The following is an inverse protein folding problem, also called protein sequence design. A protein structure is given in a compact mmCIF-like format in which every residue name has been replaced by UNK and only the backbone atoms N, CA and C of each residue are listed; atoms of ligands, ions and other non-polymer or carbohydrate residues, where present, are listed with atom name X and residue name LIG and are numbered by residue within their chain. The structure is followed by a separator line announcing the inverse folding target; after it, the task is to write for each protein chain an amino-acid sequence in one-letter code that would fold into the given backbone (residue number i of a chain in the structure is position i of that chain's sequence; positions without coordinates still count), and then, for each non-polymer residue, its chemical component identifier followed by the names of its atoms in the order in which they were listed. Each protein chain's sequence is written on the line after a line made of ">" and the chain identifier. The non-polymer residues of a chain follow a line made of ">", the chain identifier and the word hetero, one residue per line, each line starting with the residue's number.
data_IF_064245466921
#
_entry.id   IF_064245466921
#
_cell.length_a   1.000
_cell.length_b   1.000
_cell.length_c   1.000
_cell.angle_alpha   90.00
_cell.angle_beta   90.00
_cell.angle_gamma   90.00
#
_symmetry.space_group_name_H-M   'P 1'
#
loop_
_entity.id
_entity.type
_entity.pdbx_description
1 polymer ?
#
# COMPACT_ATOMS: atom_id res chain seq x y z
N UNK A 1 12.67 2.37 -3.73
CA UNK A 1 11.27 2.74 -3.01
C UNK A 1 10.61 1.15 -2.48
N UNK A 2 9.79 1.47 -1.73
CA UNK A 2 9.06 0.98 -1.00
C UNK A 2 7.32 1.02 -1.42
N UNK A 3 6.71 0.31 -2.14
CA UNK A 3 5.38 0.00 -1.96
C UNK A 3 4.24 -0.79 -1.07
N UNK A 4 3.53 -0.52 -0.75
CA UNK A 4 2.32 -0.99 0.52
C UNK A 4 1.21 -0.61 0.18
N UNK A 5 0.20 -1.89 0.84
CA UNK A 5 -1.34 -0.82 0.87
C UNK A 5 -1.98 -1.33 2.22
N UNK A 6 -2.70 -0.34 2.84
CA UNK A 6 -3.14 -0.94 4.42
C UNK A 6 -4.46 -0.06 4.19
N UNK A 7 -5.40 -0.91 4.90
CA UNK A 7 -6.91 -1.12 5.09
C UNK A 7 -6.38 0.54 6.64
N UNK A 8 -7.61 1.26 6.17
CA UNK A 8 -7.41 2.19 7.20
C UNK A 8 -9.11 2.03 7.65
N UNK A 9 -9.70 1.38 9.09
CA UNK A 9 -10.61 1.07 9.41
C UNK A 9 -11.09 2.48 9.53
N UNK A 10 -12.67 2.31 9.11
CA UNK A 10 -14.09 3.01 9.40
C UNK A 10 -14.81 2.71 10.23
N UNK A 11 -15.94 3.13 10.19
CA UNK A 11 -17.73 2.84 10.27
C UNK A 11 -18.01 1.95 9.17
N UNK A 12 -18.81 1.00 9.37
CA UNK A 12 -19.55 0.39 8.12
C UNK A 12 -20.22 1.60 7.54
N UNK A 13 -20.12 1.43 6.00
CA UNK A 13 -20.69 2.09 5.24
C UNK A 13 -21.52 1.29 4.68
N UNK A 14 -23.04 1.35 4.16
CA UNK A 14 -24.20 0.40 4.06
C UNK A 14 -24.13 0.50 2.11
N UNK A 15 -22.99 0.65 1.61
CA UNK A 15 -22.64 0.42 -0.15
C UNK A 15 -22.15 -0.75 -0.24
N UNK A 16 -23.07 -0.92 -1.39
CA UNK A 16 -22.43 -2.76 -2.10
C UNK A 16 -21.84 -2.55 -3.23
N UNK A 17 -21.36 -3.54 -3.72
CA UNK A 17 -20.47 -3.42 -5.18
C UNK A 17 -21.17 -5.45 -5.48
N UNK A 18 -20.51 -5.96 -7.15
CA UNK A 18 -20.53 -7.13 -7.46
C UNK A 18 -19.05 -7.53 -7.44
N UNK A 19 -19.03 -8.85 -6.73
CA UNK A 19 -18.03 -9.44 -6.80
C UNK A 19 -17.58 -10.24 -8.08
N UNK A 20 -16.38 -10.66 -8.29
CA UNK A 20 -15.85 -11.24 -10.16
C UNK A 20 -16.65 -12.47 -9.78
N UNK A 21 -17.47 -12.93 -8.53
CA UNK A 21 -18.21 -14.24 -9.05
C UNK A 21 -19.64 -13.87 -9.16
N UNK A 22 -20.11 -12.92 -8.97
CA UNK A 22 -21.43 -12.30 -9.65
C UNK A 22 -22.42 -11.99 -7.98
N UNK A 23 -21.82 -11.99 -7.08
CA UNK A 23 -22.63 -11.72 -5.50
C UNK A 23 -22.48 -10.52 -4.93
N UNK A 24 -23.50 -9.80 -4.45
CA UNK A 24 -23.19 -8.98 -3.89
C UNK A 24 -22.86 -8.81 -2.33
N UNK A 25 -21.74 -7.87 -2.62
CA UNK A 25 -20.37 -7.79 -1.23
C UNK A 25 -20.74 -6.28 -0.90
N UNK A 26 -20.56 -6.01 0.11
CA UNK A 26 -20.04 -4.68 1.19
C UNK A 26 -18.66 -4.18 0.43
N UNK A 27 -18.99 -3.10 -0.41
CA UNK A 27 -17.37 -2.75 -1.40
C UNK A 27 -16.47 -1.82 -0.28
N UNK A 28 -16.77 -1.95 1.22
CA UNK A 28 -15.91 -1.16 1.66
C UNK A 28 -15.46 -2.23 2.73
N UNK A 29 -15.79 -3.44 2.66
CA UNK A 29 -15.61 -4.75 3.70
C UNK A 29 -14.30 -5.14 3.11
N UNK A 30 -13.40 -5.30 3.87
CA UNK A 30 -12.24 -6.31 3.53
C UNK A 30 -11.91 -7.66 4.17
N UNK A 31 -12.75 -8.66 3.40
CA UNK A 31 -12.31 -10.29 3.54
C UNK A 31 -11.03 -10.28 4.04
N UNK A 32 -9.96 -9.97 3.60
CA UNK A 32 -8.74 -9.98 3.99
C UNK A 32 -8.70 -9.91 5.61
N UNK A 33 -9.10 -8.30 5.96
CA UNK A 33 -8.67 -7.80 7.58
C UNK A 33 -10.05 -7.84 8.59
N UNK A 34 -10.99 -8.62 7.98
CA UNK A 34 -12.20 -8.63 8.30
C UNK A 34 -12.64 -7.47 8.75
N UNK A 35 -12.57 -6.65 8.25
CA UNK A 35 -13.38 -5.41 8.58
C UNK A 35 -13.51 -4.32 7.60
N UNK A 36 -14.13 -3.41 8.42
CA UNK A 36 -14.52 -2.27 6.86
C UNK A 36 -14.16 -0.91 7.12
N UNK A 37 -13.23 -0.62 6.02
CA UNK A 37 -12.31 0.86 5.97
C UNK A 37 -12.25 1.10 3.82
N UNK A 38 -10.95 1.98 3.87
CA UNK A 38 -10.45 2.08 2.51
C UNK A 38 -9.33 1.97 2.30
N UNK A 39 -8.67 1.12 1.59
CA UNK A 39 -7.37 0.86 1.08
C UNK A 39 -6.79 1.75 0.75
N UNK A 40 -5.80 2.31 1.09
CA UNK A 40 -4.71 3.25 0.97
C UNK A 40 -3.39 2.71 0.28
N UNK A 41 -2.69 3.07 -0.74
CA UNK A 41 -1.85 2.21 -1.49
C UNK A 41 -0.81 3.94 -0.63
N UNK A 42 0.33 3.36 -0.67
CA UNK A 42 1.68 4.34 -0.28
C UNK A 42 3.28 4.14 -1.05
N UNK A 43 3.31 5.10 -1.59
CA UNK A 43 5.31 4.74 -1.64
C UNK A 43 6.06 5.23 -0.14
N UNK A 44 7.09 4.72 -0.09
CA UNK A 44 8.12 5.42 1.15
C UNK A 44 9.47 4.82 -0.03
N UNK A 45 10.25 6.03 0.97
CA UNK A 45 11.94 5.91 0.76
C UNK A 45 12.09 4.71 1.64
N UNK A 46 13.28 4.50 1.58
CA UNK A 46 14.16 3.39 1.69
C UNK A 46 14.14 3.54 3.36
N UNK A 47 14.50 4.76 4.25
CA UNK A 47 14.03 5.02 5.70
C UNK A 47 12.97 4.59 6.01
N UNK A 48 11.83 4.48 5.24
CA UNK A 48 10.48 4.03 5.58
C UNK A 48 9.52 5.61 6.00
N UNK A 49 10.30 6.53 5.81
CA UNK A 49 9.39 7.69 5.27
C UNK A 49 8.47 7.53 4.42
N UNK A 50 7.34 8.00 4.31
CA UNK A 50 6.32 7.67 2.89
C UNK A 50 6.31 9.25 3.12
N UNK A 51 6.00 9.02 1.05
CA UNK A 51 6.45 10.12 0.38
C UNK A 51 5.46 10.77 -0.40
N UNK A 52 4.38 9.50 -0.58
CA UNK A 52 3.09 9.37 -1.64
C UNK A 52 2.29 8.70 -1.36
N UNK A 53 0.73 9.01 -0.88
CA UNK A 53 -0.22 8.54 -0.72
C UNK A 53 -1.50 8.43 -1.71
N UNK A 54 -2.57 7.35 -1.86
CA UNK A 54 -3.48 7.61 -2.93
C UNK A 54 -4.63 8.21 -1.95
N UNK A 55 -5.53 8.36 -2.99
CA UNK A 55 -6.95 8.64 -2.91
C UNK A 55 -7.41 6.49 -2.34
N UNK A 56 -8.53 6.86 -1.69
CA UNK A 56 -8.95 5.63 -1.10
C UNK A 56 -9.60 5.16 -2.07
N UNK A 57 -9.52 3.42 -2.14
CA UNK A 57 -10.15 2.77 -2.77
C UNK A 57 -10.83 1.62 -1.53
N UNK A 58 -11.58 0.78 -2.50
CA UNK A 58 -12.41 0.45 -1.30
C UNK A 58 -12.14 -1.18 -1.00
N UNK A 59 -12.37 -1.70 0.58
CA UNK A 59 -11.77 -2.28 1.22
C UNK A 59 -11.55 -3.81 0.98
N UNK A 60 -12.64 -4.24 -0.15
CA UNK A 60 -12.57 -5.03 -0.66
C UNK A 60 -11.75 -5.40 -2.07
N UNK A 61 -11.40 -4.44 -2.46
CA UNK A 61 -10.19 -4.87 -3.07
C UNK A 61 -9.07 -5.53 -3.04
N UNK A 62 -8.32 -5.92 -3.63
CA UNK A 62 -7.03 -6.36 -3.63
C UNK A 62 -5.71 -5.39 -3.57
N UNK A 63 -4.72 -5.18 -2.98
CA UNK A 63 -3.58 -4.36 -3.03
C UNK A 63 -3.25 -4.33 -4.61
N UNK A 64 -2.81 -5.15 -5.18
CA UNK A 64 -2.46 -4.81 -6.92
C UNK A 64 -3.41 -4.53 -7.38
N UNK A 65 -5.13 -4.75 -7.15
CA UNK A 65 -6.08 -4.13 -8.17
C UNK A 65 -6.27 -2.74 -7.75
N UNK A 66 -6.24 -2.07 -6.77
CA UNK A 66 -5.57 -0.55 -6.14
C UNK A 66 -5.08 0.11 -7.05
N UNK A 67 -3.28 -0.69 -7.03
CA UNK A 67 -2.29 0.02 -7.73
C UNK A 67 -2.57 0.08 -9.06
N UNK A 68 -3.17 -0.75 -9.63
CA UNK A 68 -3.68 -0.50 -10.98
C UNK A 68 -4.43 0.60 -11.49
N UNK A 69 -5.17 0.48 -10.78
CA UNK A 69 -6.77 1.64 -10.90
C UNK A 69 -6.11 2.94 -10.28
N UNK A 70 -5.11 3.14 -9.58
CA UNK A 70 -4.79 4.38 -9.36
C UNK A 70 -3.02 4.63 -10.55
N UNK A 71 -3.22 3.82 -10.98
CA UNK A 71 -2.02 4.34 -12.12
C UNK A 71 -0.67 4.31 -11.27
N UNK A 72 -0.39 3.93 -9.78
CA UNK A 72 0.70 4.27 -9.34
C UNK A 72 2.17 2.88 -9.96
N UNK A 73 1.36 1.95 -10.49
CA UNK A 73 2.11 1.00 -11.01
C UNK A 73 3.07 1.25 -12.43
N UNK A 74 2.39 1.92 -12.89
CA UNK A 74 2.41 2.78 -14.43
C UNK A 74 3.75 3.68 -13.88
N UNK A 75 3.41 4.96 -12.48
CA UNK A 75 4.80 6.16 -12.34
C UNK A 75 6.02 5.07 -11.82
N UNK A 76 5.72 3.86 -10.97
CA UNK A 76 6.86 3.17 -10.42
C UNK A 76 7.60 2.55 -11.58
N UNK A 77 6.88 2.01 -12.85
CA UNK A 77 7.62 1.46 -13.98
C UNK A 77 8.56 2.64 -14.85
N UNK A 78 7.89 4.07 -14.80
CA UNK A 78 8.50 5.35 -15.41
C UNK A 78 9.64 5.21 -14.07
N UNK A 79 9.65 5.50 -12.87
CA UNK A 79 10.40 5.58 -11.91
C UNK A 79 11.96 4.82 -12.31
N UNK A 80 11.78 3.37 -12.76
CA UNK A 80 12.50 2.38 -12.58
C UNK A 80 13.49 2.55 -13.63
N UNK A 81 12.10 2.35 -15.15
CA UNK A 81 12.85 2.77 -16.71
C UNK A 81 13.58 4.10 -16.66
N UNK A 82 13.22 5.03 -16.39
CA UNK A 82 13.74 6.15 -16.70
C UNK A 82 14.92 6.82 -15.47
N UNK A 83 15.18 6.45 -14.42
CA UNK A 83 15.59 7.01 -13.22
C UNK A 83 16.43 6.19 -12.24
N UNK A 84 16.41 4.74 -12.94
CA UNK A 84 17.04 3.11 -12.55
C UNK A 84 16.51 3.70 -11.03
N UNK A 85 14.97 3.97 -10.33
CA UNK A 85 14.86 3.39 -9.26
C UNK A 85 13.83 2.34 -9.16
N UNK A 86 14.47 1.19 -8.30
CA UNK A 86 13.44 -0.02 -8.52
C UNK A 86 12.51 0.30 -7.30
N UNK A 87 11.35 -0.21 -7.19
CA UNK A 87 10.55 -0.19 -6.04
C UNK A 87 10.18 -1.89 -5.10
N UNK A 88 10.17 -2.38 -4.25
CA UNK A 88 10.14 -3.45 -3.52
C UNK A 88 8.81 -3.05 -3.17
N UNK A 89 7.98 -4.11 -3.09
CA UNK A 89 6.89 -4.47 -2.66
C UNK A 89 6.61 -6.45 -2.25
N UNK A 90 5.36 -6.05 -1.60
CA UNK A 90 4.87 -7.44 -0.96
C UNK A 90 4.91 -8.44 -1.76
N UNK A 91 4.04 -9.65 -1.23
CA UNK A 91 3.35 -10.49 -2.53
C UNK A 91 2.10 -10.14 -3.29
N UNK A 92 1.23 -9.29 -2.71
CA UNK A 92 0.18 -9.02 -2.99
C UNK A 92 0.24 -8.02 -4.19
N UNK A 93 0.96 -7.91 -4.59
CA UNK A 93 1.68 -7.41 -5.75
C UNK A 93 2.25 -8.26 -7.29
N UNK A 94 2.34 -9.32 -6.47
CA UNK A 94 2.62 -9.96 -7.51
C UNK A 94 2.46 -10.11 -9.00
N UNK A 95 3.59 -9.22 -10.08
CA UNK A 95 2.53 -9.53 -11.15
C UNK A 95 2.36 -7.50 -11.46
N UNK A 96 2.37 -7.04 -10.51
CA UNK A 96 2.76 -5.39 -11.00
C UNK A 96 3.47 -5.31 -11.86
N UNK A 97 4.45 -5.47 -12.38
CA UNK A 97 5.04 -4.91 -13.71
C UNK A 97 6.97 -5.17 -13.25
N UNK A 98 7.29 -4.82 -14.23
CA UNK A 98 8.59 -4.28 -14.56
C UNK A 98 9.09 -3.35 -13.51
N UNK A 99 10.23 -3.61 -12.64
CA UNK A 99 10.40 -2.60 -12.23
C UNK A 99 9.88 -2.44 -10.56
N UNK A 100 9.02 -3.09 -10.26
CA UNK A 100 8.49 -3.95 -8.82
C UNK A 100 8.48 -4.78 -8.59
N UNK A 101 9.41 -5.28 -7.47
CA UNK A 101 10.44 -6.46 -7.27
C UNK A 101 9.53 -7.00 -5.79
N UNK A 102 9.05 -7.88 -6.05
CA UNK A 102 8.44 -8.71 -4.98
C UNK A 102 8.83 -10.11 -4.63
N UNK A 103 8.32 -11.03 -3.42
CA UNK A 103 9.14 -12.20 -2.97
C UNK A 103 8.52 -13.39 -4.03
N UNK A 104 9.66 -14.46 -4.52
CA UNK A 104 9.17 -15.54 -5.04
C UNK A 104 8.12 -16.09 -4.55
N UNK A 105 7.06 -16.27 -4.96
CA UNK A 105 6.22 -17.53 -4.15
C UNK A 105 6.27 -19.27 -4.07
N UNK A 106 5.98 -19.82 -2.85
CA UNK A 106 6.69 -21.08 -2.72
C UNK A 106 5.44 -21.60 -3.66
N UNK A 107 6.72 -22.91 -4.16
CA UNK A 107 6.28 -23.78 -5.60
C UNK A 107 4.80 -24.37 -4.89
N UNK A 108 4.00 -24.51 -5.50
CA UNK A 108 2.99 -25.96 -5.13
C UNK A 108 3.93 -26.91 -4.79
N UNK A 109 2.92 -28.11 -4.31
CA UNK A 109 2.98 -29.46 -4.07
C UNK A 109 4.23 -29.40 -2.98
N UNK A 110 5.01 -28.90 -1.91
CA UNK A 110 5.62 -28.88 -0.65
C UNK A 110 7.11 -28.94 -1.27
N UNK A 111 7.12 -28.22 -2.44
CA UNK A 111 8.84 -28.27 -2.97
C UNK A 111 9.16 -26.78 -2.49
N UNK A 112 10.52 -26.91 -2.18
CA UNK A 112 10.96 -25.79 -1.40
C UNK A 112 11.82 -24.86 -2.63
N UNK A 113 11.83 -23.29 -1.95
CA UNK A 113 12.43 -22.07 -3.47
C UNK A 113 13.81 -22.87 -3.52
N UNK A 114 14.32 -22.72 -4.32
CA UNK A 114 15.58 -22.83 -4.94
C UNK A 114 16.62 -21.97 -3.78
N UNK A 115 17.56 -22.31 -3.79
CA UNK A 115 18.42 -21.47 -2.70
C UNK A 115 18.91 -20.09 -2.67
N UNK A 116 19.12 -19.38 -4.00
CA UNK A 116 18.86 -18.22 -4.45
C UNK A 116 17.80 -17.40 -4.54
N UNK A 117 16.49 -17.74 -4.19
CA UNK A 117 15.24 -17.26 -4.54
C UNK A 117 15.03 -17.18 -2.80
N UNK A 118 15.70 -17.58 -2.04
CA UNK A 118 15.37 -17.80 -0.17
C UNK A 118 16.37 -16.69 0.02
N UNK A 119 17.33 -16.47 -0.68
CA UNK A 119 18.40 -15.67 -0.06
C UNK A 119 17.45 -14.35 -0.38
N UNK A 120 17.38 -13.97 -1.62
CA UNK A 120 16.56 -12.67 -2.50
C UNK A 120 15.52 -12.63 -1.95
N UNK A 121 14.52 -13.55 -1.63
CA UNK A 121 13.24 -13.18 -0.21
C UNK A 121 13.73 -12.49 0.73
N UNK A 122 14.79 -13.23 1.37
CA UNK A 122 14.87 -12.44 2.66
C UNK A 122 15.85 -11.31 2.44
N UNK A 123 16.89 -11.00 1.60
CA UNK A 123 16.89 -9.73 1.47
C UNK A 123 15.59 -8.59 1.09
N UNK A 124 14.56 -9.06 0.09
CA UNK A 124 13.70 -8.31 -0.22
C UNK A 124 12.73 -7.50 1.00
N UNK A 125 12.48 -8.90 2.31
CA UNK A 125 11.91 -8.78 3.50
C UNK A 125 12.50 -7.78 4.18
N UNK A 126 13.87 -7.96 4.28
CA UNK A 126 14.71 -7.06 5.17
C UNK A 126 14.70 -5.56 5.00
N UNK A 127 15.12 -5.43 3.17
CA UNK A 127 15.08 -4.07 3.39
C UNK A 127 13.22 -3.72 3.26
N UNK A 128 11.97 -4.19 2.58
CA UNK A 128 10.85 -3.84 2.81
C UNK A 128 10.07 -3.67 4.31
N UNK A 129 11.00 -3.65 5.38
CA UNK A 129 9.95 -3.90 6.81
C UNK A 129 10.18 -2.69 7.07
N UNK A 130 11.19 -1.54 6.44
CA UNK A 130 11.04 -0.67 7.16
C UNK A 130 9.87 -0.03 6.21
N UNK A 131 9.13 -0.49 4.97
CA UNK A 131 7.91 0.18 5.11
C UNK A 131 6.73 0.37 6.00
N UNK A 132 6.36 -0.68 6.79
CA UNK A 132 5.44 -0.95 7.76
C UNK A 132 5.94 0.45 8.70
N UNK A 133 7.04 1.09 8.17
CA UNK A 133 7.07 2.33 9.60
C UNK A 133 6.58 3.15 8.69
N UNK A 134 6.53 3.21 7.31
CA UNK A 134 5.41 4.35 6.89
C UNK A 134 4.04 4.47 7.79
N UNK A 135 3.34 3.45 7.61
CA UNK A 135 2.08 3.52 7.85
C UNK A 135 2.02 3.86 9.44
N UNK A 136 3.04 3.38 9.93
CA UNK A 136 2.98 3.19 11.94
C UNK A 136 3.29 4.85 12.72
N UNK A 137 3.92 5.67 11.30
CA UNK A 137 4.66 7.01 11.41
C UNK A 137 3.21 7.87 11.30
N UNK A 138 2.36 7.50 10.25
CA UNK A 138 1.38 8.53 10.15
C UNK A 138 0.03 7.55 11.21
N UNK A 139 -0.06 6.49 11.62
CA UNK A 139 -1.05 6.08 12.23
C UNK A 139 -0.76 6.54 13.79
N UNK A 140 0.64 6.41 14.05
CA UNK A 140 1.58 6.92 15.36
C UNK A 140 1.21 8.42 15.76
N UNK A 141 1.53 9.05 14.55
CA UNK A 141 1.12 10.16 15.04
C UNK A 141 -0.69 11.01 14.82
N UNK A 142 -0.98 10.72 13.58
CA UNK A 142 -2.08 10.95 13.59
C UNK A 142 -3.79 9.77 14.14
N UNK A 143 -4.06 10.48 15.18
CA UNK A 143 -4.90 9.50 15.81
C UNK A 143 -6.35 8.96 14.90
N UNK A 144 -7.06 10.57 14.17
CA UNK A 144 -7.68 9.89 13.13
C UNK A 144 -7.39 8.78 12.20
N UNK A 145 -6.16 8.40 11.64
CA UNK A 145 -6.08 7.51 11.00
C UNK A 145 -6.10 5.66 11.78
N UNK A 146 -6.09 5.94 12.90
CA UNK A 146 -6.15 4.63 13.47
C UNK A 146 -7.94 4.24 13.28
N UNK A 147 -8.69 5.00 13.48
CA UNK A 147 -9.97 4.23 13.43
C UNK A 147 -10.67 5.69 13.11
N UNK A 148 -11.26 5.59 12.15
CA UNK A 148 -12.62 7.13 11.74
C UNK A 148 -13.67 6.46 11.48
N UNK A 149 -14.77 7.59 12.08
CA UNK A 149 -16.14 7.57 11.72
C UNK A 149 -16.88 8.19 10.51
N UNK A 150 -15.80 9.27 9.74
CA UNK A 150 -15.81 9.40 8.64
C UNK A 150 -15.62 8.89 7.57
N UNK A 151 -16.53 9.02 6.03
CA UNK A 151 -16.84 8.27 5.30
C UNK A 151 -15.46 7.44 4.75
N UNK A 152 -14.93 6.43 4.56
CA UNK A 152 -14.36 5.86 3.71
C UNK A 152 -13.96 6.17 2.55
N UNK A 153 -14.73 7.18 1.58
CA UNK A 153 -14.21 8.23 0.85
C UNK A 153 -13.10 9.29 0.73
N UNK A 154 -13.57 9.54 1.90
CA UNK A 154 -12.52 10.87 2.65
C UNK A 154 -11.17 10.47 3.11
N UNK A 155 -11.07 9.47 4.22
CA UNK A 155 -10.04 8.45 4.69
C UNK A 155 -8.97 9.11 3.07
N UNK A 156 -9.13 8.78 2.00
CA UNK A 156 -7.31 9.46 1.34
C UNK A 156 -7.30 11.03 1.34
N UNK A 157 -8.12 11.74 1.77
CA UNK A 157 -8.00 13.28 1.93
C UNK A 157 -7.52 13.26 3.29
N UNK A 158 -8.51 12.50 4.36
CA UNK A 158 -7.49 12.77 5.91
C UNK A 158 -5.83 12.12 5.79
N UNK A 159 -5.48 10.81 5.19
CA UNK A 159 -3.98 10.43 5.05
C UNK A 159 -3.39 11.57 4.46
N UNK A 160 -3.96 12.35 3.25
CA UNK A 160 -2.93 12.98 2.34
C UNK A 160 -2.43 14.11 3.17
N UNK A 161 -3.41 14.82 3.85
CA UNK A 161 -3.32 15.80 4.89
C UNK A 161 -2.67 15.51 5.76
N UNK A 162 -2.64 14.52 6.51
CA UNK A 162 -1.80 13.77 7.89
C UNK A 162 -0.39 13.70 7.02
N UNK A 163 -0.13 12.95 5.57
CA UNK A 163 1.30 12.77 5.14
C UNK A 163 1.63 14.51 4.46
N UNK A 164 0.89 15.32 4.23
CA UNK A 164 1.69 16.96 4.10
C UNK A 164 2.32 17.21 5.46
N UNK A 165 1.08 17.11 6.90
CA UNK A 165 1.89 17.37 7.84
C UNK A 165 2.72 16.79 8.36
N UNK A 166 3.30 15.45 8.22
CA UNK A 166 4.78 14.53 8.72
C UNK A 166 5.78 14.93 7.81
N UNK A 167 5.77 15.31 6.56
CA UNK A 167 6.51 15.96 5.88
C UNK A 167 7.07 17.41 6.43
N UNK A 168 6.12 18.14 6.61
CA UNK A 168 6.82 19.49 7.64
C UNK A 168 7.31 19.02 9.14
N UNK A 169 6.70 17.78 9.67
CA UNK A 169 7.32 17.86 10.76
C UNK A 169 8.71 17.08 10.71
N UNK A 170 9.06 16.59 9.29
CA UNK A 170 10.54 15.92 9.41
C UNK A 170 11.37 16.69 8.31
N UNK A 171 10.74 18.14 7.84
CA UNK A 171 11.67 18.78 6.80
C UNK A 171 11.71 18.56 5.61
N UNK A 172 11.22 17.04 5.33
CA UNK A 172 11.03 16.84 3.70
C UNK A 172 10.95 17.90 2.79
N UNK A 173 9.90 18.36 2.97
CA UNK A 173 9.55 19.72 2.41
C UNK A 173 10.50 21.17 2.17
N UNK A 174 11.13 21.38 0.69
CA UNK A 174 12.40 22.66 1.10
C UNK A 174 11.29 23.47 1.42
N UNK A 175 12.11 24.26 2.46
CA UNK A 175 11.67 25.45 3.10
C UNK A 175 11.24 26.87 1.33
N UNK A 176 9.84 26.53 1.68
CA UNK A 176 9.53 27.99 0.57
C UNK A 176 10.04 29.05 0.84
N UNK A 177 11.11 29.37 -0.66
CA UNK A 177 11.41 30.76 -0.83
C UNK A 177 10.40 31.19 -0.80
#
# INVERSE_FOLDING_TARGET
>A
MILDGRLFDTDRLAETTTSVKGETIDAWYSGKHRDFGANIQAVMRPDGLPIWTSDAMPGHLHDLTCAHHLNVTDALYWAASQIHLPTLADSGYAGAGQGIHTPYKQPAAGRRLAPDNRTYNTMLRSMRCLGERGFAILTGRWRTLRHSTASPRSIGDIVRAALHLTHFEYRYLPDSC
#
